data_IF_129912954674
#
_entry.id   IF_129912954674
#
_cell.length_a   1.000
_cell.length_b   1.000
_cell.length_c   1.000
_cell.angle_alpha   90.00
_cell.angle_beta   90.00
_cell.angle_gamma   90.00
#
_symmetry.space_group_name_H-M   'P 1'
#
loop_
_entity.id
_entity.type
_entity.pdbx_description
1 polymer ?
#
# COMPACT_ATOMS: atom_id res chain seq x y z
N UNK A 1 -24.00 -4.41 -35.81
CA UNK A 1 -24.29 -5.64 -35.48
C UNK A 1 -24.05 -5.87 -33.89
N UNK A 2 -24.60 -5.35 -33.06
CA UNK A 2 -24.35 -6.07 -32.24
C UNK A 2 -24.46 -7.63 -31.37
N UNK A 3 -23.70 -8.35 -31.73
CA UNK A 3 -23.86 -9.77 -30.76
C UNK A 3 -24.27 -9.55 -29.04
N UNK A 4 -25.32 -10.23 -29.48
CA UNK A 4 -25.88 -10.92 -27.72
C UNK A 4 -24.71 -11.86 -27.20
N UNK A 5 -23.78 -10.83 -26.50
CA UNK A 5 -23.35 -11.67 -25.49
C UNK A 5 -24.09 -12.47 -24.91
N UNK A 6 -24.51 -13.85 -24.60
CA UNK A 6 -25.06 -14.41 -23.83
C UNK A 6 -25.53 -13.95 -22.42
N UNK A 7 -25.80 -14.11 -20.98
CA UNK A 7 -25.96 -13.95 -19.86
C UNK A 7 -24.89 -14.52 -19.28
N UNK A 8 -24.21 -15.51 -19.99
CA UNK A 8 -23.43 -16.36 -19.51
C UNK A 8 -21.81 -16.16 -19.49
N UNK A 9 -20.98 -16.38 -18.98
CA UNK A 9 -19.49 -16.35 -18.81
C UNK A 9 -18.82 -17.83 -19.52
N UNK A 10 -19.55 -18.81 -19.66
CA UNK A 10 -19.38 -20.05 -20.07
C UNK A 10 -18.97 -20.59 -21.36
N UNK A 11 -19.42 -19.47 -22.52
CA UNK A 11 -18.73 -19.84 -23.59
C UNK A 11 -17.17 -18.81 -23.88
N UNK A 12 -17.10 -17.66 -23.12
CA UNK A 12 -15.74 -17.15 -23.03
C UNK A 12 -14.99 -18.37 -21.97
N UNK A 13 -15.27 -19.15 -20.87
CA UNK A 13 -14.28 -19.74 -20.26
C UNK A 13 -14.11 -21.31 -20.98
N UNK A 14 -14.93 -21.80 -22.03
CA UNK A 14 -14.50 -22.59 -22.94
C UNK A 14 -13.57 -21.99 -24.11
N UNK A 15 -13.20 -21.28 -23.96
CA UNK A 15 -12.43 -20.64 -24.93
C UNK A 15 -10.91 -20.97 -24.51
N UNK A 16 -10.72 -20.55 -22.80
CA UNK A 16 -9.81 -20.38 -22.09
C UNK A 16 -9.33 -22.23 -22.17
N UNK A 17 -9.60 -23.10 -22.51
CA UNK A 17 -9.42 -24.51 -22.84
C UNK A 17 -8.51 -25.05 -23.82
N UNK A 18 -8.96 -24.36 -24.88
CA UNK A 18 -8.69 -24.44 -26.04
C UNK A 18 -6.47 -24.20 -26.45
N UNK A 19 -6.11 -24.73 -27.41
CA UNK A 19 -4.57 -24.88 -27.18
C UNK A 19 -4.03 -23.46 -27.92
N UNK A 20 -5.22 -22.91 -28.59
CA UNK A 20 -4.56 -21.40 -29.21
C UNK A 20 -4.27 -20.58 -28.30
N UNK A 21 -3.07 -20.09 -27.87
CA UNK A 21 -2.74 -19.20 -27.37
C UNK A 21 -3.64 -17.41 -27.64
N UNK A 22 -3.60 -17.20 -28.84
CA UNK A 22 -4.62 -16.06 -29.30
C UNK A 22 -5.89 -16.18 -28.63
N UNK A 23 -6.80 -17.36 -28.72
CA UNK A 23 -8.08 -17.90 -28.06
C UNK A 23 -7.96 -17.33 -27.27
N UNK A 24 -7.08 -18.05 -26.31
CA UNK A 24 -6.69 -17.62 -24.73
C UNK A 24 -6.55 -16.46 -24.23
N UNK A 25 -5.80 -15.71 -25.16
CA UNK A 25 -6.08 -13.78 -24.58
C UNK A 25 -7.04 -13.38 -25.06
N UNK A 26 -7.38 -13.44 -26.38
CA UNK A 26 -9.19 -12.78 -26.27
C UNK A 26 -9.97 -13.32 -25.41
N UNK A 27 -10.20 -14.60 -24.76
CA UNK A 27 -10.78 -14.61 -23.92
C UNK A 27 -10.44 -14.37 -22.78
N UNK A 28 -9.11 -14.12 -21.90
CA UNK A 28 -9.24 -13.06 -20.35
C UNK A 28 -9.50 -12.38 -20.59
N UNK A 29 -9.49 -11.36 -22.23
CA UNK A 29 -9.91 -9.97 -22.40
C UNK A 29 -11.09 -9.50 -21.74
N UNK A 30 -11.66 -10.68 -22.62
CA UNK A 30 -13.55 -10.61 -22.30
C UNK A 30 -13.80 -11.00 -20.82
N UNK A 31 -12.76 -11.45 -19.90
CA UNK A 31 -13.23 -11.98 -18.76
C UNK A 31 -13.01 -10.76 -18.12
N UNK A 32 -11.77 -9.84 -18.30
CA UNK A 32 -11.45 -8.50 -17.47
C UNK A 32 -12.85 -7.64 -17.62
N UNK A 33 -13.55 -7.62 -18.32
CA UNK A 33 -14.71 -7.13 -18.58
C UNK A 33 -15.93 -6.95 -18.24
N UNK A 34 -16.36 -8.25 -17.76
CA UNK A 34 -17.36 -9.05 -17.49
C UNK A 34 -17.09 -10.02 -15.78
N UNK A 35 -15.70 -9.64 -15.48
CA UNK A 35 -15.68 -10.09 -14.05
C UNK A 35 -16.50 -9.73 -12.85
N UNK A 36 -16.36 -8.87 -12.92
CA UNK A 36 -17.68 -8.00 -11.95
C UNK A 36 -18.76 -8.12 -11.76
N UNK A 37 -19.46 -8.56 -12.62
CA UNK A 37 -21.04 -9.48 -12.82
C UNK A 37 -20.91 -10.68 -12.63
N UNK A 38 -20.13 -11.20 -13.35
CA UNK A 38 -19.71 -12.88 -13.60
C UNK A 38 -18.83 -13.67 -12.99
N UNK A 39 -18.21 -13.03 -11.59
CA UNK A 39 -17.19 -13.85 -10.70
C UNK A 39 -17.48 -15.04 -10.01
N UNK A 40 -19.10 -15.80 -10.15
CA UNK A 40 -19.31 -16.62 -9.58
C UNK A 40 -19.63 -17.87 -10.44
N UNK A 41 -19.22 -17.46 -11.88
CA UNK A 41 -19.14 -18.71 -12.68
C UNK A 41 -17.58 -18.73 -13.58
N UNK A 42 -16.79 -17.46 -12.89
CA UNK A 42 -15.24 -17.34 -13.63
C UNK A 42 -14.33 -18.19 -12.35
N UNK A 43 -15.30 -18.25 -11.01
CA UNK A 43 -14.45 -18.58 -9.71
C UNK A 43 -14.36 -20.38 -9.59
N UNK A 44 -15.43 -20.73 -10.83
CA UNK A 44 -14.96 -22.41 -10.91
C UNK A 44 -13.64 -22.59 -11.78
N UNK A 45 -13.27 -22.12 -12.92
CA UNK A 45 -12.34 -21.65 -13.62
C UNK A 45 -10.76 -20.91 -13.39
N UNK A 46 -10.63 -20.73 -11.59
CA UNK A 46 -9.81 -19.53 -11.35
C UNK A 46 -8.49 -20.64 -11.50
N UNK A 47 -8.50 -21.86 -11.23
CA UNK A 47 -7.69 -22.73 -11.21
C UNK A 47 -6.90 -22.77 -12.44
N UNK A 48 -7.53 -22.83 -13.72
CA UNK A 48 -6.99 -22.76 -15.08
C UNK A 48 -6.44 -21.32 -15.24
N UNK A 49 -7.33 -20.21 -14.77
CA UNK A 49 -6.74 -18.96 -15.10
C UNK A 49 -5.22 -18.70 -14.63
N UNK A 50 -5.23 -19.34 -12.87
CA UNK A 50 -3.90 -19.18 -12.16
C UNK A 50 -2.89 -20.47 -12.95
N UNK A 51 -3.24 -21.42 -13.20
CA UNK A 51 -1.89 -21.99 -14.33
C UNK A 51 -1.48 -21.17 -15.52
N UNK A 52 -2.62 -20.81 -16.06
CA UNK A 52 -2.01 -19.60 -17.77
C UNK A 52 -1.08 -18.24 -16.82
N UNK A 53 -1.34 -18.24 -15.63
CA UNK A 53 -0.47 -16.72 -15.16
C UNK A 53 0.98 -17.35 -14.76
N UNK A 54 1.12 -18.56 -14.19
CA UNK A 54 2.05 -19.28 -14.41
C UNK A 54 3.33 -19.73 -15.24
N UNK A 55 2.09 -19.56 -16.48
CA UNK A 55 2.88 -20.56 -17.77
C UNK A 55 3.63 -19.09 -18.14
N UNK A 56 5.18 -19.51 -18.23
CA UNK A 56 6.47 -18.39 -18.38
C UNK A 56 6.67 -18.12 -20.13
N UNK A 57 5.70 -19.35 -21.26
CA UNK A 57 5.28 -19.46 -21.93
C UNK A 57 4.39 -18.68 -22.36
N UNK A 58 3.76 -17.68 -21.93
CA UNK A 58 1.98 -17.26 -22.45
C UNK A 58 2.41 -15.78 -22.21
N UNK A 59 2.23 -15.29 -23.39
CA UNK A 59 2.05 -13.62 -23.70
C UNK A 59 1.57 -12.64 -22.77
N UNK A 60 0.16 -12.97 -22.62
CA UNK A 60 -0.73 -12.00 -21.43
C UNK A 60 -0.90 -13.04 -20.49
N UNK A 61 0.05 -13.68 -19.66
CA UNK A 61 0.12 -14.33 -18.19
C UNK A 61 -0.09 -13.29 -17.24
N UNK A 62 0.55 -11.69 -17.39
CA UNK A 62 -0.23 -10.66 -16.62
C UNK A 62 -1.48 -10.10 -16.74
N UNK A 63 -2.15 -10.73 -17.66
CA UNK A 63 -3.55 -10.55 -18.12
C UNK A 63 -4.31 -11.59 -17.07
N UNK A 64 -3.82 -12.80 -17.25
CA UNK A 64 -4.41 -13.64 -16.25
C UNK A 64 -4.40 -13.67 -14.99
N UNK A 65 -3.15 -13.20 -14.84
CA UNK A 65 -3.12 -12.92 -12.96
C UNK A 65 -4.02 -11.77 -12.71
N UNK A 66 -4.50 -10.89 -13.45
CA UNK A 66 -4.81 -9.49 -13.49
C UNK A 66 -6.39 -9.63 -13.15
N UNK A 67 -7.04 -10.98 -13.71
CA UNK A 67 -8.37 -11.77 -13.93
C UNK A 67 -8.38 -12.11 -12.95
N UNK A 68 -7.56 -13.24 -12.30
CA UNK A 68 -7.59 -14.17 -10.92
C UNK A 68 -7.88 -13.06 -10.05
N UNK A 69 -7.02 -12.39 -10.01
CA UNK A 69 -6.88 -11.49 -8.40
C UNK A 69 -8.25 -10.54 -8.42
N UNK A 70 -9.05 -10.53 -9.38
CA UNK A 70 -9.88 -9.21 -9.42
C UNK A 70 -11.37 -10.61 -8.82
N UNK A 71 -11.46 -11.91 -9.61
CA UNK A 71 -11.87 -13.03 -8.95
C UNK A 71 -11.80 -13.34 -7.59
N UNK A 72 -10.57 -13.25 -7.13
CA UNK A 72 -10.44 -13.55 -5.56
C UNK A 72 -10.67 -12.45 -4.87
N UNK A 73 -10.63 -11.39 -5.39
CA UNK A 73 -11.07 -10.16 -5.00
C UNK A 73 -12.64 -10.34 -4.51
N UNK A 74 -13.47 -10.65 -5.55
CA UNK A 74 -14.91 -11.04 -5.07
C UNK A 74 -15.07 -12.03 -4.34
N UNK A 75 -14.57 -12.87 -4.37
CA UNK A 75 -14.49 -14.02 -3.18
C UNK A 75 -14.04 -13.55 -1.55
N UNK A 76 -13.55 -12.73 -1.31
CA UNK A 76 -13.22 -12.14 -0.28
C UNK A 76 -11.65 -12.55 0.08
N UNK A 77 -10.76 -13.14 -0.88
CA UNK A 77 -9.66 -13.75 -0.46
C UNK A 77 -8.60 -13.05 -0.87
N UNK A 78 -8.53 -11.55 -0.04
CA UNK A 78 -7.97 -10.93 -0.25
C UNK A 78 -5.86 -11.21 -0.57
N UNK A 79 -5.27 -12.10 0.63
CA UNK A 79 -3.96 -12.61 0.48
C UNK A 79 -3.66 -13.06 -1.06
N UNK A 80 -4.90 -13.76 -2.02
CA UNK A 80 -4.63 -14.60 -2.87
C UNK A 80 -4.82 -13.61 -4.23
N UNK A 81 -5.78 -12.31 -3.38
CA UNK A 81 -5.88 -11.51 -4.93
C UNK A 81 -4.90 -10.57 -4.78
N UNK A 82 -3.72 -10.32 -3.32
CA UNK A 82 -2.56 -9.27 -3.76
C UNK A 82 -1.75 -10.39 -4.20
N UNK A 83 -1.37 -11.29 -3.87
CA UNK A 83 -0.36 -12.40 -4.77
C UNK A 83 -0.54 -12.37 -5.81
N UNK A 84 -1.58 -12.56 -6.98
CA UNK A 84 -1.69 -12.21 -8.18
C UNK A 84 -1.26 -11.00 -8.79
N UNK A 85 -2.41 -9.87 -7.89
CA UNK A 85 -1.91 -8.46 -8.52
C UNK A 85 -0.64 -8.05 -8.24
N UNK A 86 0.37 -8.85 -7.40
CA UNK A 86 1.68 -8.54 -8.13
C UNK A 86 2.49 -8.49 -9.26
N UNK A 87 1.56 -10.34 -9.56
CA UNK A 87 2.34 -10.55 -10.62
C UNK A 87 1.17 -9.77 -11.98
N UNK A 88 0.43 -8.99 -12.10
CA UNK A 88 -0.28 -8.11 -12.74
C UNK A 88 0.76 -7.22 -13.61
N UNK A 89 1.96 -6.82 -13.05
CA UNK A 89 2.56 -6.06 -13.54
C UNK A 89 1.92 -4.68 -14.25
N UNK A 90 1.80 -4.54 -15.37
CA UNK A 90 1.12 -3.41 -15.96
C UNK A 90 -0.14 -3.04 -16.09
N UNK A 91 -1.22 -4.19 -15.65
CA UNK A 91 -2.62 -4.28 -15.45
C UNK A 91 -2.78 -3.54 -14.40
N UNK A 92 -2.09 -3.68 -13.43
CA UNK A 92 -2.59 -2.76 -11.94
C UNK A 92 -2.19 -1.73 -12.25
N UNK A 93 -3.14 -0.44 -12.37
CA UNK A 93 -2.62 0.92 -11.94
C UNK A 93 -3.17 1.22 -11.02
N UNK A 94 -2.15 1.63 -9.73
CA UNK A 94 -2.30 2.16 -8.41
C UNK A 94 -3.05 3.67 -8.01
N UNK A 95 -3.33 4.16 -9.74
CA UNK A 95 -3.54 5.69 -9.52
C UNK A 95 -5.07 5.23 -9.74
N UNK A 96 -5.64 4.62 -10.49
CA UNK A 96 -7.46 3.96 -10.84
C UNK A 96 -7.77 4.13 -9.25
N UNK A 97 -9.00 5.46 -9.21
CA UNK A 97 -9.85 5.25 -7.77
C UNK A 97 -10.63 4.39 -8.12
N UNK A 98 -10.44 2.64 -7.50
CA UNK A 98 -11.71 1.46 -7.27
C UNK A 98 -11.66 0.91 -6.31
N UNK A 99 -12.45 0.60 -5.84
CA UNK A 99 -12.88 -0.04 -4.62
C UNK A 99 -11.79 -1.36 -4.90
N UNK A 100 -11.76 -2.08 -5.84
CA UNK A 100 -10.33 -3.07 -6.37
C UNK A 100 -9.26 -2.66 -5.45
N UNK A 101 -8.93 -1.32 -6.16
CA UNK A 101 -7.47 -0.90 -6.01
C UNK A 101 -7.38 -0.87 -4.54
N UNK A 102 -8.10 -0.18 -4.35
CA UNK A 102 -8.02 0.16 -2.51
C UNK A 102 -8.17 -0.68 -1.83
N UNK A 103 -8.91 -1.81 -1.99
CA UNK A 103 -9.00 -2.75 -1.08
C UNK A 103 -6.99 -3.77 -1.09
N UNK A 104 -7.12 -3.82 -2.11
CA UNK A 104 -5.67 -4.25 -3.00
C UNK A 104 -4.31 -3.68 -2.21
N UNK A 105 -4.20 -2.14 -2.38
CA UNK A 105 -3.54 -1.10 -1.56
C UNK A 105 -3.46 -1.50 -0.01
N UNK A 106 -4.50 -1.53 0.40
CA UNK A 106 -4.91 -1.70 1.95
C UNK A 106 -4.23 -2.78 2.55
N UNK A 107 -4.77 -3.91 1.64
CA UNK A 107 -3.62 -5.07 2.46
C UNK A 107 -2.34 -5.40 1.90
N UNK A 108 -1.96 -4.84 0.92
CA UNK A 108 -0.46 -4.81 0.55
C UNK A 108 0.03 -4.20 2.02
N UNK A 109 -0.37 -2.86 2.81
CA UNK A 109 0.20 -2.37 3.49
C UNK A 109 0.22 -2.83 5.02
N UNK A 110 -1.10 -3.54 5.13
CA UNK A 110 -1.46 -4.28 6.45
C UNK A 110 -0.27 -5.84 6.25
N UNK A 111 -0.09 -5.93 5.57
CA UNK A 111 0.60 -7.32 5.06
C UNK A 111 2.13 -7.08 5.58
N UNK A 112 2.66 -5.76 4.88
CA UNK A 112 3.85 -5.18 4.72
C UNK A 112 3.95 -4.70 6.38
N UNK A 113 3.33 -3.96 7.04
CA UNK A 113 3.01 -3.28 8.36
C UNK A 113 2.98 -5.19 9.43
N UNK A 114 2.34 -5.95 9.68
CA UNK A 114 2.65 -6.94 10.05
C UNK A 114 4.16 -7.96 9.64
N UNK A 115 4.89 -7.40 8.59
CA UNK A 115 6.32 -8.21 8.78
C UNK A 115 6.99 -7.33 9.36
N UNK A 116 6.72 -6.07 9.33
CA UNK A 116 7.55 -4.82 9.90
C UNK A 116 7.70 -4.96 11.43
N UNK A 117 6.45 -5.38 11.82
CA UNK A 117 6.07 -5.17 13.79
C UNK A 117 6.61 -5.99 13.80
N UNK A 118 7.42 -7.19 13.67
CA UNK A 118 7.48 -8.66 13.83
C UNK A 118 9.44 -8.06 14.36
N UNK A 119 9.80 -7.09 13.92
CA UNK A 119 11.13 -6.56 13.83
C UNK A 119 12.40 -7.86 14.00
N UNK A 120 12.47 -8.46 12.80
CA UNK A 120 13.15 -9.69 12.46
C UNK A 120 13.52 -9.32 11.17
N UNK A 121 14.48 -9.00 11.12
CA UNK A 121 15.75 -8.12 9.65
C UNK A 121 16.00 -9.14 8.72
N UNK A 122 15.81 -10.89 8.88
CA UNK A 122 15.33 -11.99 7.59
C UNK A 122 14.03 -11.98 7.22
N UNK A 123 12.75 -11.45 8.03
CA UNK A 123 11.68 -11.69 7.40
C UNK A 123 11.64 -10.69 6.59
N UNK A 124 12.05 -9.52 7.51
CA UNK A 124 12.23 -7.98 6.09
C UNK A 124 13.05 -8.47 4.78
N UNK A 125 13.78 -9.25 4.61
CA UNK A 125 14.80 -9.39 3.30
C UNK A 125 14.18 -10.57 2.82
N UNK A 126 13.22 -11.35 3.57
CA UNK A 126 12.27 -12.08 2.99
C UNK A 126 11.36 -11.50 2.11
N UNK A 127 10.70 -10.13 2.44
CA UNK A 127 9.58 -9.57 1.87
C UNK A 127 9.84 -9.95 0.11
N UNK A 128 8.37 -9.86 -0.38
CA UNK A 128 8.50 -9.65 -1.91
C UNK A 128 9.03 -8.33 -2.31
N UNK A 129 10.08 -7.84 -3.15
CA UNK A 129 10.36 -6.84 -4.00
C UNK A 129 9.19 -5.91 -4.56
N UNK A 130 7.94 -6.89 -4.82
CA UNK A 130 7.13 -6.39 -5.49
C UNK A 130 6.27 -5.54 -4.39
N UNK A 131 6.40 -6.01 -3.46
CA UNK A 131 5.39 -5.52 -2.03
C UNK A 131 5.61 -4.16 -1.85
N UNK A 132 7.45 -4.47 -1.21
CA UNK A 132 8.14 -3.26 -1.13
C UNK A 132 7.66 -1.65 -2.37
N UNK A 133 7.99 -2.66 -3.36
CA UNK A 133 7.55 -0.97 -4.57
C UNK A 133 6.02 -0.57 -4.91
N UNK A 134 5.39 -1.43 -4.18
CA UNK A 134 4.04 -0.90 -4.51
C UNK A 134 4.03 0.23 -2.80
N UNK A 135 4.41 -0.63 -1.79
CA UNK A 135 4.23 0.89 -0.65
C UNK A 135 4.84 1.93 -1.09
N UNK A 136 6.06 1.99 -1.84
CA UNK A 136 6.98 3.27 -2.65
C UNK A 136 6.44 3.86 -3.37
N UNK A 137 5.66 3.72 -4.60
CA UNK A 137 4.74 3.65 -4.89
C UNK A 137 3.59 4.87 -4.58
N UNK A 138 3.01 3.90 -3.45
CA UNK A 138 2.06 4.39 -2.80
C UNK A 138 2.47 5.94 -2.05
N UNK A 139 3.59 5.74 -1.37
CA UNK A 139 4.14 7.18 -0.76
C UNK A 139 4.37 8.35 -1.98
N UNK A 140 4.87 8.18 -3.22
CA UNK A 140 5.19 9.16 -3.98
C UNK A 140 3.88 9.39 -4.57
N UNK A 141 2.58 8.34 -4.86
CA UNK A 141 1.44 9.26 -4.67
C UNK A 141 0.86 10.09 -4.11
N UNK A 142 0.88 9.92 -2.60
CA UNK A 142 0.31 10.81 -1.33
C UNK A 142 1.32 12.44 -1.66
N UNK A 143 2.40 11.81 -1.89
CA UNK A 143 3.31 13.43 -1.62
C UNK A 143 2.90 13.80 -3.34
N UNK A 144 2.38 13.36 -4.14
CA UNK A 144 2.19 14.14 -5.50
C UNK A 144 1.00 14.71 -5.16
N UNK A 145 -0.23 13.94 -4.30
CA UNK A 145 -1.55 14.28 -3.93
C UNK A 145 -1.39 15.42 -2.89
N UNK A 146 -0.08 15.53 -1.94
CA UNK A 146 -0.32 16.68 -1.26
C UNK A 146 -0.55 15.94 0.28
N UNK A 147 -1.66 14.88 -0.21
CA UNK A 147 -2.22 13.92 1.22
C UNK A 147 -1.15 12.72 2.54
N UNK A 148 -0.23 14.42 2.83
CA UNK A 148 0.94 14.22 3.52
C UNK A 148 0.48 13.59 4.92
N UNK A 149 -0.87 13.37 5.19
CA UNK A 149 -1.56 12.91 6.30
C UNK A 149 -1.85 11.30 6.84
N UNK A 150 -1.74 11.11 4.95
CA UNK A 150 -2.16 9.78 4.93
C UNK A 150 -0.31 8.99 4.80
N UNK A 151 0.71 9.31 3.94
CA UNK A 151 1.85 9.25 3.87
C UNK A 151 2.09 8.90 5.44
N UNK A 152 2.34 10.24 6.42
CA UNK A 152 2.41 10.36 7.59
C UNK A 152 2.15 8.49 8.26
N UNK A 153 0.89 8.28 8.23
CA UNK A 153 0.21 7.48 8.93
C UNK A 153 0.83 5.99 8.89
N UNK A 154 1.03 6.36 7.45
CA UNK A 154 1.88 4.85 6.18
C UNK A 154 2.83 4.63 7.08
N UNK A 155 3.65 5.56 7.29
CA UNK A 155 4.56 5.81 7.25
C UNK A 155 5.32 5.33 9.10
N UNK A 156 4.25 5.73 9.92
CA UNK A 156 4.07 5.53 11.41
C UNK A 156 4.05 4.31 11.67
N UNK A 157 2.86 3.32 10.98
CA UNK A 157 2.35 1.93 10.67
C UNK A 157 3.56 1.20 10.50
N UNK A 158 3.92 1.43 9.65
CA UNK A 158 5.14 0.96 9.17
C UNK A 158 6.54 0.56 9.51
N UNK A 159 6.65 1.82 10.48
CA UNK A 159 7.89 2.10 11.34
C UNK A 159 8.82 2.63 10.54
N UNK A 160 9.04 3.20 9.85
CA UNK A 160 9.89 3.80 8.24
C UNK A 160 10.28 5.30 9.13
N UNK A 161 10.99 5.26 10.04
CA UNK A 161 12.10 6.52 10.20
C UNK A 161 12.29 7.73 8.85
N UNK A 162 12.73 6.63 7.97
CA UNK A 162 13.42 7.36 6.88
C UNK A 162 12.49 8.22 6.14
N UNK A 163 10.77 8.02 6.17
CA UNK A 163 9.14 8.07 5.39
C UNK A 163 9.25 9.04 6.56
N UNK A 164 9.32 8.80 7.65
CA UNK A 164 8.83 10.41 8.40
C UNK A 164 9.44 11.81 7.89
N UNK A 165 10.83 11.53 8.16
CA UNK A 165 11.96 12.74 7.31
C UNK A 165 11.54 13.19 6.36
N UNK A 166 11.26 12.07 5.71
CA UNK A 166 10.87 12.84 3.90
C UNK A 166 9.24 13.08 3.98
N UNK A 167 8.57 12.75 4.76
CA UNK A 167 6.87 12.85 4.52
C UNK A 167 7.12 14.57 5.20
N UNK A 168 7.92 15.61 6.25
CA UNK A 168 8.26 16.49 7.05
C UNK A 168 8.89 17.20 6.30
N UNK A 169 9.69 16.45 5.60
CA UNK A 169 11.05 17.44 4.63
C UNK A 169 9.87 18.10 3.56
N UNK A 170 9.15 17.06 2.77
CA UNK A 170 8.08 17.75 1.47
C UNK A 170 6.59 18.21 1.74
N UNK A 171 6.29 18.41 3.21
CA UNK A 171 5.43 18.96 3.51
C UNK A 171 4.87 20.14 3.06
N UNK A 172 3.91 20.42 2.70
CA UNK A 172 3.72 21.85 2.50
C UNK A 172 2.92 22.98 3.71
N UNK A 173 2.73 22.26 4.78
CA UNK A 173 2.50 22.97 6.04
C UNK A 173 3.12 21.47 7.23
N UNK A 174 4.85 22.31 7.51
CA UNK A 174 5.02 21.36 8.52
C UNK A 174 4.42 21.69 10.04
N UNK A 175 3.89 22.96 10.27
CA UNK A 175 3.49 22.65 11.59
C UNK A 175 2.13 22.06 12.08
N UNK A 176 1.42 21.77 10.46
CA UNK A 176 0.47 21.08 10.98
C UNK A 176 0.99 19.25 10.65
N UNK A 177 1.25 19.07 10.19
CA UNK A 177 2.32 18.21 9.87
C UNK A 177 3.21 16.94 11.07
N UNK A 178 3.87 18.34 11.99
CA UNK A 178 4.44 18.09 12.58
C UNK A 178 3.38 17.67 14.04
N UNK A 179 2.01 18.76 14.14
CA UNK A 179 1.23 18.53 14.96
C UNK A 179 0.31 16.73 15.01
N UNK A 180 0.25 17.01 13.67
CA UNK A 180 -0.39 15.57 13.26
C UNK A 180 0.41 14.10 13.30
N UNK A 181 1.75 14.28 13.46
CA UNK A 181 2.98 13.14 13.64
C UNK A 181 2.86 13.05 15.44
N UNK A 182 2.37 14.38 16.06
CA UNK A 182 2.54 14.34 17.76
C UNK A 182 1.54 13.48 18.19
N UNK A 183 0.22 13.84 17.43
CA UNK A 183 -1.38 13.39 18.12
C UNK A 183 -1.49 11.53 17.59
N UNK A 184 -0.84 11.25 16.31
CA UNK A 184 -1.01 9.92 16.17
C UNK A 184 0.21 8.95 16.92
N UNK A 185 1.55 9.82 17.77
CA UNK A 185 2.71 9.16 18.07
C UNK A 185 2.10 8.77 19.55
N UNK A 186 1.17 9.74 20.30
CA UNK A 186 0.65 9.64 21.25
C UNK A 186 -0.65 8.02 21.35
N UNK A 187 -1.14 7.97 20.54
CA UNK A 187 -2.36 7.44 20.43
C UNK A 187 -2.28 6.14 19.94
N UNK A 188 -1.35 5.86 18.59
CA UNK A 188 -1.19 4.77 17.80
C UNK A 188 0.22 3.88 18.08
N UNK A 189 1.14 4.66 18.10
CA UNK A 189 2.41 4.46 18.27
C UNK A 189 2.99 3.17 19.19
N UNK A 190 2.77 1.96 19.47
CA UNK A 190 3.02 1.18 20.50
C UNK A 190 4.23 1.12 20.91
N UNK A 191 4.92 1.11 20.06
CA UNK A 191 6.40 0.83 20.33
C UNK A 191 7.32 1.78 20.81
N UNK A 192 7.67 2.06 22.22
CA UNK A 192 8.28 2.74 22.90
C UNK A 192 9.83 3.44 22.39
N UNK A 193 10.54 2.33 21.34
CA UNK A 193 11.71 2.62 20.91
C UNK A 193 11.88 3.63 19.68
N UNK A 194 10.64 3.02 19.09
CA UNK A 194 10.13 3.71 17.76
C UNK A 194 9.82 4.93 17.96
N UNK A 195 8.97 5.04 18.98
CA UNK A 195 8.36 6.61 19.11
C UNK A 195 9.06 7.52 19.86
N UNK A 196 9.84 7.00 20.45
CA UNK A 196 11.39 7.97 21.11
C UNK A 196 12.10 8.54 19.78
N UNK A 197 12.70 7.50 18.69
CA UNK A 197 13.00 7.84 17.47
C UNK A 197 12.45 9.02 16.50
N UNK A 198 11.01 8.77 16.69
CA UNK A 198 10.36 10.15 15.65
C UNK A 198 10.24 11.13 16.42
N UNK A 199 9.66 11.23 18.16
CA UNK A 199 10.14 12.88 18.64
C UNK A 199 11.39 13.20 18.47
N UNK A 200 12.73 12.56 19.05
CA UNK A 200 13.98 12.98 18.26
C UNK A 200 13.62 13.70 16.54
N UNK A 201 13.47 12.80 15.87
CA UNK A 201 13.31 13.98 14.46
C UNK A 201 12.47 14.57 14.20
N UNK A 202 11.15 14.37 15.35
CA UNK A 202 10.47 16.11 15.11
C UNK A 202 11.13 17.34 15.57
N UNK A 203 12.04 16.74 16.97
CA UNK A 203 13.44 17.81 17.81
C UNK A 203 13.65 18.47 16.86
N UNK A 204 14.76 17.73 15.89
CA UNK A 204 15.34 18.12 14.93
C UNK A 204 14.82 18.99 14.00
N UNK A 205 13.55 18.89 13.35
CA UNK A 205 12.89 19.85 12.47
C UNK A 205 12.54 20.90 13.46
N UNK A 206 11.77 20.81 14.27
CA UNK A 206 11.36 21.95 15.02
C UNK A 206 12.50 22.95 15.03
N UNK A 207 13.94 22.74 15.40
CA UNK A 207 15.17 23.10 16.11
C UNK A 207 15.39 24.47 14.43
N UNK A 208 15.62 23.60 13.70
CA UNK A 208 15.88 24.34 12.26
C UNK A 208 15.15 25.38 11.81
N UNK A 209 14.33 25.13 12.02
CA UNK A 209 12.62 26.42 12.08
C UNK A 209 13.34 27.56 12.78
N UNK A 210 12.86 29.15 11.89
CA UNK A 210 13.39 29.94 12.39
C UNK A 210 12.06 30.51 13.46
N UNK A 211 10.89 30.04 12.75
CA UNK A 211 9.59 30.37 14.32
C UNK A 211 9.91 29.59 15.68
N UNK A 212 10.44 29.58 16.04
CA UNK A 212 10.59 28.46 17.66
C UNK A 212 9.31 28.46 18.35
N UNK A 213 8.45 27.20 18.08
CA UNK A 213 7.33 27.14 18.30
C UNK A 213 7.52 26.01 20.11
N UNK A 214 7.57 27.06 20.79
CA UNK A 214 8.39 26.92 22.45
C UNK A 214 7.83 25.60 23.20
N UNK A 215 6.32 25.89 22.62
CA UNK A 215 5.00 24.95 23.84
C UNK A 215 5.21 23.41 22.89
N UNK A 216 5.07 23.39 21.73
CA UNK A 216 5.48 21.84 20.94
C UNK A 216 7.16 21.52 21.26
N UNK A 217 8.01 22.34 21.40
CA UNK A 217 9.24 21.65 21.83
C UNK A 217 9.22 21.23 23.13
N UNK A 218 8.70 22.08 24.18
CA UNK A 218 8.63 21.32 25.79
C UNK A 218 8.27 20.13 25.54
N UNK A 219 6.81 19.81 24.52
CA UNK A 219 5.65 18.64 24.98
C UNK A 219 6.71 17.48 24.49
N UNK A 220 7.63 17.69 23.16
CA UNK A 220 8.20 16.60 22.08
C UNK A 220 9.42 16.67 23.77
N UNK A 221 10.24 17.46 24.01
CA UNK A 221 11.31 16.96 24.71
C UNK A 221 10.50 16.67 26.55
N UNK A 222 9.42 16.38 26.96
CA UNK A 222 8.87 15.94 27.94
C UNK A 222 8.70 14.50 27.82
N UNK A 223 8.28 14.16 25.98
CA UNK A 223 8.11 13.05 25.85
C UNK A 223 9.28 11.88 26.09
N UNK A 224 10.48 12.58 25.18
CA UNK A 224 11.67 12.15 25.57
C UNK A 224 12.59 12.00 27.11
N UNK A 225 11.98 12.42 28.09
CA UNK A 225 12.14 12.51 29.49
C UNK A 225 13.31 13.46 29.85
N UNK A 226 13.26 14.45 29.07
CA UNK A 226 14.49 15.27 28.85
C UNK A 226 14.04 16.49 29.61
N UNK A 227 13.96 16.54 30.73
CA UNK A 227 13.66 17.88 31.53
C UNK A 227 14.66 19.30 31.75
N UNK A 228 15.96 19.00 31.61
CA UNK A 228 16.95 20.06 32.08
C UNK A 228 16.88 20.58 30.17
N UNK A 229 17.00 20.03 29.31
CA UNK A 229 16.52 21.25 28.46
C UNK A 229 15.21 22.14 28.13
N UNK A 230 14.05 21.01 28.58
CA UNK A 230 12.74 22.21 28.73
C UNK A 230 13.56 23.32 30.04
N UNK A 231 14.23 23.42 30.99
CA UNK A 231 14.73 24.47 31.69
C UNK A 231 15.16 25.62 31.45
N UNK A 232 16.02 24.68 30.60
CA UNK A 232 17.28 25.90 29.60
C UNK A 232 16.39 26.91 28.48
N UNK A 233 15.06 26.25 28.10
CA UNK A 233 14.51 27.14 26.93
C UNK A 233 13.94 27.88 27.76
N UNK A 234 13.23 27.73 29.04
CA UNK A 234 12.04 28.23 29.88
C UNK A 234 13.23 29.76 30.51
N UNK A 235 14.24 29.78 30.72
CA UNK A 235 15.81 30.41 31.35
C UNK A 235 15.83 31.64 29.83
N UNK A 236 15.77 31.25 28.61
CA UNK A 236 15.96 32.18 27.66
C UNK A 236 14.68 32.76 27.16
N UNK A 237 13.75 32.41 27.60
CA UNK A 237 12.32 33.58 27.36
C UNK A 237 11.73 34.17 28.09
#
# INVERSE_FOLDING_TARGET
MTVALGNSAAGVLALLEEDDNALKAHALQKLNQVVDHYWAEIADAIPLIEELSEEKGFPDRELAAYVASKCFFHLEEYEDALRLALGAGKYLDLNTRSQYTDTIIATCIDNYVAVRAKEDTEAEKALDPRLTHVVERMFERCYAAGEFRQAMGIALETRRLDQVKECLARATDVSAALSYCFDICKTVVSNRHFRLKVFGVMLDVYRSRPTQEYASVCQVLQMLDNHAEVGKILDQL
#
